data_IF_319577033221
#
_entry.id   IF_319577033221
#
_cell.length_a   1.000
_cell.length_b   1.000
_cell.length_c   1.000
_cell.angle_alpha   90.00
_cell.angle_beta   90.00
_cell.angle_gamma   90.00
#
_symmetry.space_group_name_H-M   'P 1'
#
loop_
_entity.id
_entity.type
_entity.pdbx_description
1 polymer ?
#
# COMPACT_ATOMS: atom_id res chain seq x y z
N UNK A 1 7.32 45.61 -16.63
CA UNK A 1 7.20 43.84 -17.55
C UNK A 1 5.96 44.28 -18.20
N UNK A 2 6.47 44.17 -19.97
CA UNK A 2 5.46 44.82 -21.20
C UNK A 2 4.68 43.71 -20.76
N UNK A 3 3.53 43.13 -21.21
CA UNK A 3 2.35 42.52 -20.96
C UNK A 3 2.10 41.91 -22.36
N UNK A 4 2.78 40.60 -22.87
CA UNK A 4 2.38 40.00 -24.12
C UNK A 4 1.07 40.22 -24.70
N UNK A 5 -0.21 40.46 -24.36
CA UNK A 5 -1.13 40.72 -24.10
C UNK A 5 -1.68 41.96 -24.96
N UNK A 6 -0.99 43.30 -24.98
CA UNK A 6 -1.26 44.36 -25.56
C UNK A 6 -1.35 44.68 -26.80
N UNK A 7 -0.79 43.52 -27.57
CA UNK A 7 -0.46 43.85 -29.25
C UNK A 7 -0.86 42.88 -29.36
N UNK A 8 -1.76 41.83 -28.90
CA UNK A 8 -2.68 40.77 -29.81
C UNK A 8 -4.40 41.50 -29.95
N UNK A 9 -4.80 40.79 -31.13
CA UNK A 9 -5.75 41.03 -31.74
C UNK A 9 -7.18 40.36 -30.94
N UNK A 10 -8.34 40.86 -30.43
CA UNK A 10 -9.23 40.36 -29.78
C UNK A 10 -9.51 38.89 -30.29
N UNK A 11 -9.25 38.01 -31.55
CA UNK A 11 -10.03 36.90 -31.67
C UNK A 11 -8.40 36.05 -31.56
N UNK A 12 -7.13 36.47 -31.43
CA UNK A 12 -5.85 35.95 -30.85
C UNK A 12 -6.43 36.08 -29.40
N UNK A 13 -6.66 36.88 -28.33
CA UNK A 13 -6.82 36.90 -27.33
C UNK A 13 -8.07 35.50 -26.91
N UNK A 14 -8.99 35.37 -27.71
CA UNK A 14 -9.60 34.02 -27.53
C UNK A 14 -8.66 32.84 -27.83
N UNK A 15 -8.38 33.02 -28.88
CA UNK A 15 -8.11 31.72 -29.66
C UNK A 15 -6.55 31.12 -28.34
N UNK A 16 -6.18 32.07 -27.96
CA UNK A 16 -4.91 31.72 -27.31
C UNK A 16 -5.39 31.25 -25.79
N UNK A 17 -6.68 32.07 -25.20
CA UNK A 17 -7.26 32.00 -24.06
C UNK A 17 -7.71 30.08 -24.17
N UNK A 18 -8.17 29.95 -25.31
CA UNK A 18 -9.06 29.05 -25.06
C UNK A 18 -7.91 27.16 -25.23
N UNK A 19 -7.09 28.00 -25.99
CA UNK A 19 -5.68 26.91 -25.67
C UNK A 19 -5.00 26.46 -24.37
N UNK A 20 -4.82 27.85 -23.80
CA UNK A 20 -4.64 28.06 -21.94
C UNK A 20 -5.46 27.03 -21.48
N UNK A 21 -6.80 27.26 -21.42
CA UNK A 21 -7.91 26.48 -20.94
C UNK A 21 -7.68 25.23 -21.01
N UNK A 22 -7.33 24.75 -22.32
CA UNK A 22 -7.49 23.21 -22.89
C UNK A 22 -6.04 22.60 -22.46
N UNK A 23 -4.99 23.33 -21.78
CA UNK A 23 -3.85 22.59 -21.65
C UNK A 23 -3.71 22.83 -20.07
N UNK A 24 -4.40 23.66 -19.58
CA UNK A 24 -4.83 23.72 -17.96
C UNK A 24 -5.64 22.32 -17.58
N UNK A 25 -6.58 21.93 -18.24
CA UNK A 25 -7.47 21.41 -18.20
C UNK A 25 -7.10 19.49 -18.10
N UNK A 26 -5.67 19.71 -19.37
CA UNK A 26 -4.98 18.68 -19.74
C UNK A 26 -3.76 17.93 -18.14
N UNK A 27 -3.53 19.24 -18.01
CA UNK A 27 -2.71 19.09 -16.88
C UNK A 27 -2.86 18.58 -15.63
N UNK A 28 -4.15 19.33 -15.37
CA UNK A 28 -5.30 18.59 -13.92
C UNK A 28 -5.49 17.36 -14.14
N UNK A 29 -5.84 17.14 -15.38
CA UNK A 29 -6.80 15.52 -15.27
C UNK A 29 -5.05 14.85 -15.12
N UNK A 30 -4.24 15.12 -16.05
CA UNK A 30 -2.96 14.37 -15.78
C UNK A 30 -1.98 13.96 -13.88
N UNK A 31 -2.17 15.26 -13.85
CA UNK A 31 -1.91 15.04 -12.06
C UNK A 31 -3.03 14.66 -11.20
N UNK A 32 -4.23 14.54 -11.97
CA UNK A 32 -5.31 13.68 -10.75
C UNK A 32 -4.90 12.26 -10.92
N UNK A 33 -4.57 11.72 -12.46
CA UNK A 33 -4.40 10.43 -12.84
C UNK A 33 -3.19 10.15 -11.39
N UNK A 34 -1.83 10.73 -11.62
CA UNK A 34 -0.63 10.61 -10.68
C UNK A 34 -1.42 10.73 -9.25
N UNK A 35 -1.77 11.48 -9.20
CA UNK A 35 -2.16 11.82 -7.09
C UNK A 35 -3.03 10.53 -7.16
N UNK A 36 -3.90 9.96 -7.92
CA UNK A 36 -4.56 8.51 -7.95
C UNK A 36 -3.33 7.53 -8.01
N UNK A 37 -2.45 7.65 -8.38
CA UNK A 37 -1.63 6.07 -8.83
C UNK A 37 -0.70 6.24 -7.41
N UNK A 38 -0.16 7.67 -6.71
CA UNK A 38 0.65 7.64 -5.49
C UNK A 38 -0.51 7.11 -4.33
N UNK A 39 -1.49 7.60 -4.07
CA UNK A 39 -2.47 7.79 -3.08
C UNK A 39 -3.32 6.51 -3.25
N UNK A 40 -3.62 6.34 -4.10
CA UNK A 40 -4.63 4.93 -4.20
C UNK A 40 -6.03 6.23 -4.68
N UNK A 41 -6.88 5.57 -4.85
CA UNK A 41 -8.62 5.75 -4.83
C UNK A 41 -9.21 6.00 -3.51
N UNK A 42 -8.62 5.22 -2.73
CA UNK A 42 -9.21 5.43 -1.20
C UNK A 42 -8.00 6.00 -0.66
N UNK A 43 -7.64 6.89 -0.04
CA UNK A 43 -6.45 7.39 0.65
C UNK A 43 -6.81 6.88 2.18
N UNK A 44 -6.37 5.79 2.57
CA UNK A 44 -6.50 5.02 3.59
C UNK A 44 -5.27 5.00 3.93
N UNK A 45 -4.53 6.71 4.55
CA UNK A 45 -3.66 6.99 5.12
C UNK A 45 -4.45 7.15 6.83
N UNK A 46 -4.00 5.91 7.10
CA UNK A 46 -4.37 5.69 8.42
C UNK A 46 -3.91 7.13 9.08
N UNK A 47 -4.96 8.11 9.64
CA UNK A 47 -4.78 9.45 10.57
C UNK A 47 -5.12 8.86 12.03
N UNK A 48 -4.49 8.79 12.59
CA UNK A 48 -4.62 8.40 14.08
C UNK A 48 -5.63 9.37 14.83
N UNK A 49 -6.33 9.13 15.52
CA UNK A 49 -7.38 10.67 15.76
C UNK A 49 -6.94 10.99 17.39
N UNK A 50 -6.02 10.38 17.69
CA UNK A 50 -5.45 10.61 19.23
C UNK A 50 -3.76 10.52 19.25
N UNK A 51 -2.93 12.07 18.56
CA UNK A 51 -1.58 11.59 18.45
C UNK A 51 -0.87 11.78 20.01
N UNK A 52 -1.07 11.10 20.80
CA UNK A 52 -0.28 11.36 22.53
C UNK A 52 -0.14 9.60 22.79
N UNK A 53 -1.39 8.83 22.51
CA UNK A 53 -0.63 7.58 22.88
C UNK A 53 -0.84 6.21 22.82
N UNK A 54 -0.69 6.17 21.16
CA UNK A 54 -0.42 4.92 20.56
C UNK A 54 0.97 4.11 20.56
N UNK A 55 1.65 4.45 21.53
CA UNK A 55 3.31 3.61 22.09
C UNK A 55 3.08 3.97 23.22
N UNK A 56 2.48 4.21 24.09
CA UNK A 56 2.63 3.73 25.67
C UNK A 56 2.60 2.56 26.32
N UNK A 57 3.17 1.70 25.66
CA UNK A 57 3.07 0.81 26.98
C UNK A 57 3.50 0.94 28.13
N UNK A 58 2.92 1.12 29.07
CA UNK A 58 3.16 1.06 30.48
C UNK A 58 2.96 -0.43 31.17
N UNK A 59 3.86 -0.56 30.77
CA UNK A 59 4.53 -1.78 31.85
C UNK A 59 4.51 -1.45 33.04
N UNK A 60 3.43 -0.98 33.94
CA UNK A 60 3.98 -1.04 35.14
C UNK A 60 3.97 -2.32 35.76
N UNK A 61 5.16 -2.89 35.81
CA UNK A 61 5.88 -3.89 36.45
C UNK A 61 5.96 -3.70 38.06
N UNK A 62 5.05 -3.59 39.14
CA UNK A 62 5.01 -3.56 39.89
C UNK A 62 4.06 -4.75 41.24
N UNK A 63 4.91 -5.67 41.35
CA UNK A 63 4.68 -7.14 42.11
C UNK A 63 3.33 -6.99 42.29
N UNK A 64 3.03 -8.56 42.92
CA UNK A 64 2.52 -9.96 42.20
C UNK A 64 0.77 -9.43 42.73
N UNK A 65 0.13 -9.18 42.02
CA UNK A 65 -1.46 -9.91 42.69
C UNK A 65 -1.35 -11.22 42.79
N UNK A 66 -1.86 -11.99 43.43
CA UNK A 66 -2.32 -13.48 43.12
C UNK A 66 -3.14 -13.41 42.02
N UNK A 67 -2.23 -14.06 40.66
CA UNK A 67 -3.22 -14.59 39.72
C UNK A 67 -3.64 -15.68 39.72
N UNK A 68 -4.92 -16.38 40.09
CA UNK A 68 -5.41 -17.55 40.29
C UNK A 68 -5.18 -17.86 38.50
N UNK A 69 -4.43 -19.01 38.66
CA UNK A 69 -4.27 -19.33 36.92
C UNK A 69 -5.37 -20.23 36.81
N UNK A 70 -5.96 -19.62 35.57
CA UNK A 70 -6.70 -19.65 34.51
C UNK A 70 -6.41 -21.32 34.28
N UNK A 71 -7.58 -22.18 34.14
CA UNK A 71 -7.47 -23.52 33.98
C UNK A 71 -7.04 -23.49 32.65
N UNK A 72 -5.69 -24.15 32.21
CA UNK A 72 -5.03 -24.79 31.45
C UNK A 72 -5.30 -26.29 30.99
N UNK A 73 -5.60 -26.16 29.51
CA UNK A 73 -6.14 -27.41 28.84
C UNK A 73 -5.56 -27.54 27.42
N UNK A 74 -4.68 -28.31 27.82
CA UNK A 74 -3.28 -28.98 27.44
C UNK A 74 -4.24 -29.96 25.88
N UNK A 75 -3.90 -29.02 24.95
CA UNK A 75 -4.43 -29.95 23.28
C UNK A 75 -3.03 -30.26 22.82
N UNK A 76 -3.45 -31.74 22.48
CA UNK A 76 -2.18 -32.62 21.91
C UNK A 76 -2.65 -33.17 20.38
N UNK A 77 -2.22 -32.78 19.71
CA UNK A 77 -2.92 -33.24 18.45
C UNK A 77 -1.42 -34.56 17.18
N UNK A 78 -2.16 -35.43 17.01
CA UNK A 78 -0.91 -36.37 16.43
C UNK A 78 -1.80 -35.83 14.73
N UNK A 79 -0.46 -35.80 14.10
CA UNK A 79 -0.90 -35.62 13.00
C UNK A 79 -0.49 -36.90 11.99
N UNK A 80 -1.53 -37.43 11.69
CA UNK A 80 -1.69 -38.51 10.93
C UNK A 80 -0.70 -38.17 9.37
N UNK A 81 0.61 -38.86 9.10
CA UNK A 81 1.01 -38.57 7.48
C UNK A 81 0.08 -39.33 6.72
N UNK A 82 -0.89 -38.85 6.26
CA UNK A 82 -1.45 -38.99 5.24
C UNK A 82 -0.55 -39.63 3.77
N UNK A 83 -0.66 -40.90 2.97
CA UNK A 83 0.67 -41.46 1.84
C UNK A 83 0.05 -40.28 1.16
N UNK A 84 0.38 -39.20 0.73
CA UNK A 84 0.37 -38.93 -0.44
C UNK A 84 0.42 -39.87 -1.97
N UNK A 85 -0.42 -40.24 -2.47
CA UNK A 85 -0.68 -40.97 -3.68
C UNK A 85 -0.15 -39.93 -4.94
N UNK A 86 1.35 -39.89 -4.51
CA UNK A 86 1.53 -39.63 -5.61
C UNK A 86 1.17 -39.61 -7.03
N UNK A 87 0.50 -38.37 -7.36
CA UNK A 87 -0.17 -38.57 -9.04
C UNK A 87 0.75 -38.16 -9.62
N UNK A 88 1.26 -39.59 -10.12
CA UNK A 88 2.49 -39.56 -11.48
C UNK A 88 2.29 -38.80 -12.81
N UNK A 89 2.08 -37.27 -12.66
CA UNK A 89 2.24 -36.19 -13.91
C UNK A 89 3.48 -36.33 -14.45
N UNK A 90 3.62 -37.35 -15.56
CA UNK A 90 4.49 -37.36 -16.78
C UNK A 90 4.35 -35.68 -17.30
N UNK A 91 5.45 -35.26 -17.29
CA UNK A 91 5.37 -34.16 -17.86
C UNK A 91 6.42 -32.74 -17.52
N UNK A 92 7.82 -33.43 -18.10
CA UNK A 92 9.10 -32.35 -18.55
C UNK A 92 9.49 -31.22 -17.06
N UNK A 93 10.63 -32.25 -16.84
CA UNK A 93 11.79 -31.43 -16.82
C UNK A 93 12.05 -30.45 -15.53
N UNK A 94 12.33 -30.54 -14.15
CA UNK A 94 13.10 -29.68 -13.32
C UNK A 94 14.08 -29.09 -13.81
N UNK A 95 14.46 -27.47 -14.10
CA UNK A 95 15.73 -26.64 -13.85
C UNK A 95 16.40 -27.54 -12.41
N UNK A 96 17.83 -28.12 -12.31
CA UNK A 96 18.74 -28.17 -11.33
C UNK A 96 19.00 -26.80 -10.66
N UNK A 97 18.80 -26.58 -9.02
CA UNK A 97 19.77 -25.65 -8.95
C UNK A 97 21.09 -26.61 -7.92
N UNK A 98 22.39 -26.65 -8.85
CA UNK A 98 23.05 -26.96 -7.54
C UNK A 98 23.28 -25.56 -6.67
N UNK A 99 23.72 -25.82 -5.76
CA UNK A 99 24.48 -25.13 -4.54
C UNK A 99 25.49 -26.04 -3.83
N UNK A 100 26.71 -26.03 -4.02
CA UNK A 100 27.53 -26.98 -3.67
C UNK A 100 28.19 -26.90 -1.92
N UNK A 101 28.83 -27.71 -1.47
CA UNK A 101 30.16 -27.78 -0.51
C UNK A 101 29.48 -27.59 0.51
N UNK A 102 29.68 -28.09 2.29
CA UNK A 102 31.21 -28.36 2.51
C UNK A 102 31.14 -29.39 3.25
#
# INVERSE_FOLDING_TARGET
MSNAYENMSREELVTQNQQLHFSVAQLRAELNQIKRLIYGSKSERFVPSNSSSQISLELEVESPTVIVPPAITTVSYQKEKGSYNTCVTSGKETFSFSSAKS
#
